data_IF_043730558968
#
_entry.id   IF_043730558968
#
_cell.length_a   1.000
_cell.length_b   1.000
_cell.length_c   1.000
_cell.angle_alpha   90.00
_cell.angle_beta   90.00
_cell.angle_gamma   90.00
#
_symmetry.space_group_name_H-M   'P 1'
#
loop_
_entity.id
_entity.type
_entity.pdbx_description
1 polymer ?
#
# COMPACT_ATOMS: atom_id res chain seq x y z
N UNK A 1 -31.57 34.75 -2.04
CA UNK A 1 -30.74 33.64 -1.59
C UNK A 1 -31.56 32.70 -2.15
N UNK A 2 -30.91 31.94 -3.50
CA UNK A 2 -31.35 30.87 -4.28
C UNK A 2 -30.46 30.04 -3.68
N UNK A 3 -31.22 28.97 -2.52
CA UNK A 3 -30.71 27.83 -2.26
C UNK A 3 -30.46 26.61 -3.06
N UNK A 4 -29.05 26.36 -3.31
CA UNK A 4 -28.49 25.73 -4.14
C UNK A 4 -29.11 23.76 -4.15
N UNK A 5 -30.37 23.41 -4.71
CA UNK A 5 -30.94 22.61 -4.61
C UNK A 5 -30.64 20.79 -4.05
N UNK A 6 -30.48 20.69 -3.73
CA UNK A 6 -29.60 19.26 -3.27
C UNK A 6 -29.42 17.99 -3.81
N UNK A 7 -30.51 18.61 -5.18
CA UNK A 7 -30.56 17.00 -6.40
C UNK A 7 -29.55 17.50 -7.00
N UNK A 8 -29.67 18.52 -7.23
CA UNK A 8 -28.09 19.27 -8.58
C UNK A 8 -26.83 18.84 -8.52
N UNK A 9 -26.63 19.35 -6.85
CA UNK A 9 -25.52 18.85 -5.59
C UNK A 9 -25.36 17.40 -5.70
N UNK A 10 -26.44 16.38 -5.49
CA UNK A 10 -26.21 15.25 -5.34
C UNK A 10 -25.58 14.49 -6.48
N UNK A 11 -25.94 14.68 -7.67
CA UNK A 11 -25.51 14.22 -9.21
C UNK A 11 -24.07 14.92 -9.50
N UNK A 12 -23.68 15.92 -8.84
CA UNK A 12 -22.43 16.18 -9.21
C UNK A 12 -21.44 15.68 -8.46
N UNK A 13 -21.49 15.47 -6.91
CA UNK A 13 -21.03 14.97 -6.65
C UNK A 13 -20.99 13.34 -6.49
N UNK A 14 -21.79 12.83 -6.99
CA UNK A 14 -21.90 11.44 -7.61
C UNK A 14 -20.39 10.92 -8.63
N UNK A 15 -20.69 11.84 -9.70
CA UNK A 15 -19.58 11.88 -10.90
C UNK A 15 -18.24 12.30 -10.15
N UNK A 16 -18.37 13.16 -9.09
CA UNK A 16 -16.69 13.78 -8.97
C UNK A 16 -16.08 12.66 -8.29
N UNK A 17 -17.22 11.44 -7.35
CA UNK A 17 -16.76 10.86 -6.82
C UNK A 17 -16.14 9.74 -7.67
N UNK A 18 -17.28 9.43 -8.60
CA UNK A 18 -16.34 8.19 -9.46
C UNK A 18 -15.58 8.20 -10.19
N UNK A 19 -15.33 10.19 -10.39
CA UNK A 19 -13.81 10.26 -11.18
C UNK A 19 -12.87 10.18 -10.35
N UNK A 20 -13.19 10.38 -9.52
CA UNK A 20 -12.25 10.08 -8.48
C UNK A 20 -11.18 8.74 -7.84
N UNK A 21 -12.55 7.68 -8.16
CA UNK A 21 -12.01 6.75 -7.32
C UNK A 21 -11.52 5.30 -8.82
N UNK A 22 -11.68 6.26 -10.23
CA UNK A 22 -11.18 5.94 -11.64
C UNK A 22 -9.82 6.05 -11.66
N UNK A 23 -9.56 7.89 -10.80
CA UNK A 23 -8.02 8.23 -10.87
C UNK A 23 -7.29 7.91 -10.02
N UNK A 24 -7.65 7.18 -8.63
CA UNK A 24 -7.24 6.67 -7.84
C UNK A 24 -6.32 5.06 -8.30
N UNK A 25 -7.42 4.49 -8.82
CA UNK A 25 -6.81 3.22 -9.29
C UNK A 25 -6.15 2.94 -10.53
N UNK A 26 -6.14 4.01 -11.35
CA UNK A 26 -5.27 4.50 -12.36
C UNK A 26 -3.56 4.81 -11.62
N UNK A 27 -3.63 5.52 -11.00
CA UNK A 27 -2.68 6.44 -10.36
C UNK A 27 -1.80 5.72 -9.10
N UNK A 28 -2.31 4.33 -8.34
CA UNK A 28 -1.81 4.04 -7.77
C UNK A 28 -1.40 2.68 -8.24
N UNK A 29 0.60 2.62 -7.73
CA UNK A 29 1.16 1.14 -8.23
C UNK A 29 1.63 0.34 -7.25
N UNK A 30 1.55 0.85 -5.86
CA UNK A 30 2.24 -0.19 -4.58
C UNK A 30 0.80 -0.72 -4.35
N UNK A 31 -0.41 -0.06 -3.92
CA UNK A 31 -1.70 -0.92 -4.20
C UNK A 31 -1.43 -2.61 -4.16
N UNK A 32 -1.72 -2.75 -5.69
CA UNK A 32 -1.88 -4.11 -6.45
C UNK A 32 -0.76 -5.24 -5.88
N UNK A 33 0.07 -4.13 -5.37
CA UNK A 33 1.53 -5.15 -5.11
C UNK A 33 1.57 -5.68 -3.83
N UNK A 34 0.37 -5.29 -2.74
CA UNK A 34 0.53 -5.55 -1.06
C UNK A 34 -0.38 -6.25 -0.73
N UNK A 35 -0.29 -7.10 0.45
CA UNK A 35 -1.66 -7.64 0.54
C UNK A 35 -2.73 -7.25 1.81
N UNK A 36 -3.37 -7.15 0.88
CA UNK A 36 -4.28 -6.08 1.77
C UNK A 36 -5.61 -6.90 3.13
N UNK A 37 -5.53 -6.67 4.04
CA UNK A 37 -6.37 -7.07 4.92
C UNK A 37 -7.55 -5.96 5.38
N UNK A 38 -8.49 -6.48 5.56
CA UNK A 38 -9.99 -5.58 6.30
C UNK A 38 -9.91 -5.67 7.76
N UNK A 39 -10.26 -4.48 8.17
CA UNK A 39 -10.66 -4.96 9.76
C UNK A 39 -11.77 -5.62 9.85
N UNK A 40 -12.37 -5.84 10.81
CA UNK A 40 -13.54 -6.56 11.36
C UNK A 40 -14.40 -5.60 11.39
N UNK A 41 -15.98 -5.27 11.65
CA UNK A 41 -16.44 -3.84 11.68
C UNK A 41 -16.75 -3.78 13.23
N UNK A 42 -16.48 -2.36 13.62
CA UNK A 42 -16.24 -1.62 14.82
C UNK A 42 -14.77 -1.91 15.28
N UNK A 43 -13.82 -2.42 14.48
CA UNK A 43 -12.58 -2.71 15.06
C UNK A 43 -11.65 -1.44 14.57
N UNK A 44 -10.60 -0.17 15.17
CA UNK A 44 -9.66 0.09 14.70
C UNK A 44 -8.06 -0.66 14.33
N UNK A 45 -8.28 -2.10 14.68
CA UNK A 45 -7.27 -2.67 14.65
C UNK A 45 -7.04 -3.78 13.92
N UNK A 46 -6.18 -4.19 13.04
CA UNK A 46 -5.83 -5.42 12.43
C UNK A 46 -5.11 -6.24 12.75
N UNK A 47 -5.33 -7.16 12.99
CA UNK A 47 -4.28 -8.52 13.71
C UNK A 47 -3.94 -9.54 12.49
N UNK A 48 -2.42 -9.52 12.35
CA UNK A 48 -1.45 -10.19 11.48
C UNK A 48 -1.15 -11.22 12.32
N UNK A 49 -0.89 -12.38 12.19
CA UNK A 49 0.01 -13.55 12.20
C UNK A 49 0.58 -14.21 11.98
N UNK A 50 1.90 -13.78 12.84
CA UNK A 50 3.44 -14.47 11.96
C UNK A 50 3.74 -15.61 12.58
N UNK A 51 3.85 -16.59 11.72
CA UNK A 51 3.86 -18.37 12.03
C UNK A 51 5.98 -17.99 12.05
N UNK A 52 6.32 -18.83 12.87
CA UNK A 52 7.75 -19.60 13.05
C UNK A 52 8.26 -19.81 11.73
N UNK A 53 8.69 -19.59 11.46
CA UNK A 53 9.66 -20.35 9.63
C UNK A 53 10.13 -21.30 10.28
N UNK A 54 10.31 -22.73 9.95
CA UNK A 54 11.03 -23.68 9.93
C UNK A 54 11.73 -23.74 8.53
N UNK A 55 13.23 -24.05 9.26
CA UNK A 55 14.41 -24.34 7.93
C UNK A 55 15.04 -25.60 8.05
N UNK A 56 16.05 -25.79 7.08
CA UNK A 56 16.44 -27.31 6.66
C UNK A 56 17.04 -27.83 8.08
N UNK A 57 17.90 -26.82 8.56
CA UNK A 57 18.09 -27.09 10.12
C UNK A 57 16.96 -27.50 10.87
N UNK A 58 16.16 -27.53 11.04
CA UNK A 58 14.72 -28.16 11.91
C UNK A 58 14.41 -29.37 11.63
N UNK A 59 14.88 -30.16 10.58
CA UNK A 59 15.14 -31.38 9.72
C UNK A 59 15.92 -32.05 9.96
N UNK A 60 15.58 -33.36 11.02
CA UNK A 60 16.93 -34.36 11.89
C UNK A 60 16.57 -35.56 10.68
N UNK A 61 17.46 -36.47 10.92
CA UNK A 61 17.57 -38.20 10.18
C UNK A 61 17.11 -38.63 11.68
N UNK A 62 16.19 -39.78 10.37
CA UNK A 62 15.46 -40.27 12.00
C UNK A 62 16.80 -41.19 12.18
N UNK A 63 16.82 -41.73 13.43
CA UNK A 63 17.60 -42.55 13.42
C UNK A 63 16.44 -44.45 14.42
N UNK A 64 16.29 -45.65 14.07
CA UNK A 64 15.90 -46.63 14.47
C UNK A 64 15.80 -46.73 16.23
N UNK A 65 14.32 -46.59 16.40
CA UNK A 65 14.40 -46.77 18.05
C UNK A 65 15.17 -45.47 18.62
N UNK A 66 14.88 -44.38 18.45
CA UNK A 66 15.10 -42.96 18.83
C UNK A 66 14.23 -42.53 18.79
N UNK A 67 13.48 -41.80 19.48
CA UNK A 67 12.54 -41.00 19.55
C UNK A 67 12.92 -39.43 19.13
N UNK A 68 12.25 -38.67 17.68
CA UNK A 68 12.52 -37.44 17.47
C UNK A 68 11.83 -36.77 18.12
N UNK A 69 12.54 -35.32 18.50
CA UNK A 69 12.99 -34.07 19.02
C UNK A 69 11.73 -33.49 18.29
N UNK A 70 10.22 -32.94 19.10
CA UNK A 70 9.06 -32.32 18.17
C UNK A 70 9.24 -30.88 18.71
N UNK A 71 9.68 -30.48 17.35
CA UNK A 71 9.69 -28.49 17.31
C UNK A 71 8.50 -28.21 17.44
N UNK A 72 8.37 -26.81 18.36
CA UNK A 72 7.17 -26.34 18.51
C UNK A 72 7.33 -25.23 17.60
N UNK A 73 5.70 -24.99 16.81
CA UNK A 73 5.86 -24.19 15.99
C UNK A 73 4.67 -22.94 16.84
N UNK A 74 5.39 -21.90 17.05
CA UNK A 74 5.31 -20.76 17.64
C UNK A 74 4.67 -19.76 16.67
N UNK A 75 3.44 -18.77 16.85
CA UNK A 75 2.75 -17.94 16.44
C UNK A 75 3.14 -16.62 16.64
N UNK A 76 3.54 -15.19 16.61
CA UNK A 76 3.43 -13.91 16.96
C UNK A 76 2.03 -13.35 16.46
N UNK A 77 1.96 -12.38 17.46
CA UNK A 77 0.95 -11.62 16.68
C UNK A 77 1.23 -10.10 16.67
N UNK A 78 1.23 -9.46 15.50
CA UNK A 78 1.25 -8.22 15.34
C UNK A 78 0.06 -7.82 14.75
N UNK A 79 -0.02 -6.24 15.63
CA UNK A 79 -1.53 -5.68 15.58
C UNK A 79 -1.21 -4.35 14.97
N UNK A 80 -1.99 -4.06 13.40
CA UNK A 80 -1.69 -2.77 13.37
C UNK A 80 -2.90 -1.70 13.53
N UNK A 81 -2.66 -0.26 13.50
CA UNK A 81 -4.30 0.38 13.88
C UNK A 81 -4.19 1.44 12.61
N UNK A 82 -5.92 1.27 12.19
CA UNK A 82 -5.84 1.97 11.24
C UNK A 82 -6.47 3.14 11.52
N UNK A 83 -5.51 4.26 10.59
CA UNK A 83 -6.06 5.88 10.76
C UNK A 83 -6.38 6.07 9.16
N UNK A 84 -7.25 7.52 9.60
CA UNK A 84 -7.94 8.18 8.57
C UNK A 84 -7.10 9.26 7.87
N UNK A 85 -7.09 9.13 6.21
CA UNK A 85 -6.86 9.95 5.80
C UNK A 85 -7.72 10.66 5.33
N UNK A 86 -8.06 12.12 4.97
CA UNK A 86 -8.95 12.68 4.64
C UNK A 86 -8.55 13.81 3.91
N UNK A 87 -8.85 13.79 2.61
CA UNK A 87 -8.88 15.42 1.76
C UNK A 87 -9.77 15.96 1.02
N UNK A 88 -9.71 17.14 1.66
CA UNK A 88 -11.17 18.50 1.41
C UNK A 88 -10.40 19.35 0.55
N UNK A 89 -10.98 19.98 -0.59
CA UNK A 89 -11.21 20.86 -1.49
C UNK A 89 -13.03 21.50 -1.14
N UNK A 90 -12.30 22.79 -1.11
CA UNK A 90 -13.45 23.88 -1.04
C UNK A 90 -13.61 24.60 -2.07
N UNK A 91 -14.48 24.62 -3.41
CA UNK A 91 -14.93 25.39 -4.52
C UNK A 91 -16.15 26.58 -4.09
N UNK A 92 -15.42 27.75 -4.37
CA UNK A 92 -16.29 29.01 -4.09
C UNK A 92 -17.34 29.37 -5.59
N UNK A 93 -18.54 29.43 -4.93
CA UNK A 93 -19.68 30.00 -6.03
C UNK A 93 -19.50 30.46 -7.25
N UNK A 94 -18.38 31.84 -7.04
CA UNK A 94 -17.77 32.80 -7.58
C UNK A 94 -16.80 32.25 -8.58
N UNK A 95 -15.78 31.22 -8.52
CA UNK A 95 -15.26 30.31 -9.00
C UNK A 95 -15.87 29.60 -10.26
N UNK A 96 -17.45 29.11 -9.73
CA UNK A 96 -17.73 27.78 -10.70
C UNK A 96 -19.09 28.75 -11.67
N UNK A 97 -18.94 29.90 -11.00
CA UNK A 97 -19.62 31.09 -12.16
C UNK A 97 -18.95 31.86 -13.33
N UNK A 98 -17.60 31.96 -12.52
CA UNK A 98 -16.87 33.20 -13.67
C UNK A 98 -15.51 31.86 -14.27
N UNK A 99 -15.40 30.96 -13.81
CA UNK A 99 -14.29 29.52 -14.87
C UNK A 99 -15.49 29.25 -16.15
N UNK A 100 -14.90 29.56 -17.42
CA UNK A 100 -15.29 28.88 -18.61
C UNK A 100 -15.04 27.16 -18.57
N UNK A 101 -14.57 26.34 -17.63
CA UNK A 101 -13.93 25.27 -17.22
C UNK A 101 -14.96 24.61 -16.27
N UNK A 102 -15.49 23.13 -16.56
CA UNK A 102 -15.79 22.69 -15.25
C UNK A 102 -15.00 22.15 -14.17
N UNK A 103 -14.75 23.12 -13.86
CA UNK A 103 -13.90 23.11 -12.24
C UNK A 103 -14.24 21.80 -11.53
N UNK A 104 -15.26 21.70 -11.02
CA UNK A 104 -16.09 20.14 -10.68
C UNK A 104 -15.82 18.87 -10.83
N UNK A 105 -15.47 19.12 -12.06
CA UNK A 105 -14.99 17.49 -12.73
C UNK A 105 -13.65 17.60 -13.04
N UNK A 106 -12.65 18.51 -12.85
CA UNK A 106 -11.30 18.71 -12.72
C UNK A 106 -11.19 18.25 -11.32
N UNK A 107 -11.49 18.24 -10.31
CA UNK A 107 -12.09 18.79 -8.66
C UNK A 107 -11.45 16.98 -8.31
N UNK A 108 -12.51 16.11 -9.19
CA UNK A 108 -12.66 14.63 -8.79
C UNK A 108 -11.11 13.62 -9.10
N UNK A 109 -10.36 13.68 -10.35
CA UNK A 109 -9.23 13.26 -10.89
C UNK A 109 -7.87 13.96 -9.99
N UNK A 110 -7.92 15.38 -9.92
CA UNK A 110 -7.29 15.16 -8.14
C UNK A 110 -7.42 15.01 -7.31
N UNK A 111 -8.06 14.98 -6.60
CA UNK A 111 -8.31 14.51 -5.45
C UNK A 111 -8.24 12.89 -5.81
N UNK A 112 -8.61 12.20 -6.64
CA UNK A 112 -8.09 10.64 -6.91
C UNK A 112 -6.35 10.52 -6.30
N UNK A 113 -5.78 11.10 -7.46
CA UNK A 113 -4.98 11.18 -7.52
C UNK A 113 -3.77 11.36 -6.55
N UNK A 114 -3.96 12.36 -5.92
CA UNK A 114 -3.49 13.06 -4.78
C UNK A 114 -3.68 11.80 -3.17
N UNK A 115 -4.51 11.39 -3.61
CA UNK A 115 -4.88 10.11 -2.11
C UNK A 115 -4.03 8.97 -2.87
N UNK A 116 -3.92 8.63 -4.03
CA UNK A 116 -3.17 7.71 -4.53
C UNK A 116 -1.96 7.84 -3.93
N UNK A 117 -1.08 8.84 -4.48
CA UNK A 117 0.23 8.98 -4.64
C UNK A 117 0.65 9.54 -2.95
N UNK A 118 -0.35 9.55 -1.60
CA UNK A 118 -0.05 9.67 -0.41
C UNK A 118 0.13 8.07 0.16
N UNK A 119 -1.34 7.66 -0.80
CA UNK A 119 -0.81 5.62 -0.64
C UNK A 119 0.31 5.25 -0.35
N UNK A 120 1.22 5.62 -1.74
CA UNK A 120 2.42 5.07 -2.51
C UNK A 120 3.18 5.52 -1.96
N UNK A 121 3.33 6.35 -1.39
CA UNK A 121 4.18 7.52 -0.51
C UNK A 121 4.45 6.69 0.80
N UNK A 122 3.42 6.32 1.18
CA UNK A 122 3.28 5.59 2.56
C UNK A 122 3.97 4.35 2.39
N UNK A 123 3.11 3.89 1.86
CA UNK A 123 4.31 2.39 1.17
C UNK A 123 5.37 2.16 1.14
N UNK A 124 6.19 3.33 0.55
CA UNK A 124 7.34 2.94 0.14
C UNK A 124 8.25 3.65 1.21
N UNK A 125 7.41 4.83 2.18
CA UNK A 125 8.43 4.71 3.51
C UNK A 125 8.75 3.53 4.33
N UNK A 126 7.37 2.71 4.68
CA UNK A 126 7.68 1.75 5.20
C UNK A 126 8.37 0.42 4.69
N UNK A 127 8.99 0.84 3.01
CA UNK A 127 10.31 -0.17 2.40
C UNK A 127 11.59 0.27 2.91
N UNK A 128 11.25 1.50 3.17
CA UNK A 128 12.92 2.20 3.40
C UNK A 128 13.08 1.39 4.84
N UNK A 129 12.29 1.64 5.80
CA UNK A 129 12.28 0.96 7.08
C UNK A 129 13.08 -0.41 6.88
N UNK A 130 12.64 -1.27 6.08
CA UNK A 130 13.53 -2.74 5.87
C UNK A 130 14.95 -2.43 6.40
N UNK A 131 15.90 -3.40 7.44
CA UNK A 131 17.02 -3.36 7.46
C UNK A 131 17.77 -4.64 6.30
N UNK A 132 17.13 -4.82 5.72
CA UNK A 132 17.72 -5.48 4.16
C UNK A 132 18.31 -4.15 3.33
N UNK A 133 19.57 -3.91 3.17
CA UNK A 133 19.92 -2.96 2.21
C UNK A 133 20.90 -3.66 0.93
N UNK A 134 20.76 -3.62 -0.20
CA UNK A 134 21.78 -4.05 -0.91
C UNK A 134 22.56 -2.65 -1.76
N UNK A 135 21.95 -1.52 -1.57
CA UNK A 135 22.79 -0.24 -2.07
C UNK A 135 23.01 1.03 -0.86
N UNK A 136 24.53 1.61 -1.08
CA UNK A 136 24.06 2.39 0.27
C UNK A 136 23.14 3.93 -0.15
N UNK A 137 22.91 4.75 0.74
CA UNK A 137 21.98 5.92 0.07
C UNK A 137 23.14 6.77 -0.57
N UNK A 138 22.53 7.28 -1.80
CA UNK A 138 23.46 7.93 -2.78
C UNK A 138 24.54 7.07 -3.49
N UNK A 139 24.40 6.30 -3.86
CA UNK A 139 24.87 5.14 -4.65
C UNK A 139 24.32 4.41 -5.89
N UNK A 140 24.73 4.63 -7.11
CA UNK A 140 23.90 4.76 -8.31
C UNK A 140 23.36 3.48 -8.58
N UNK A 141 21.89 3.13 -8.68
CA UNK A 141 21.54 1.48 -9.08
C UNK A 141 22.21 1.01 -9.78
N UNK A 142 23.18 -0.46 -9.97
CA UNK A 142 23.25 -0.96 -10.93
C UNK A 142 22.92 -2.48 -10.88
N UNK A 143 22.85 -3.27 -12.34
CA UNK A 143 22.11 -4.29 -12.48
C UNK A 143 22.62 -5.19 -11.25
N UNK A 144 23.64 -5.63 -10.25
CA UNK A 144 23.92 -5.99 -9.75
C UNK A 144 23.84 -6.00 -8.30
N UNK A 145 23.14 -5.18 -7.97
CA UNK A 145 22.20 -4.52 -6.66
C UNK A 145 20.88 -5.25 -6.87
N UNK A 146 20.16 -5.40 -7.99
CA UNK A 146 18.73 -6.07 -8.40
C UNK A 146 19.18 -7.62 -7.84
N UNK A 147 20.27 -8.00 -8.53
CA UNK A 147 20.24 -9.83 -8.69
C UNK A 147 20.50 -10.13 -6.85
N UNK A 148 21.40 -9.00 -6.72
CA UNK A 148 21.84 -9.04 -4.79
C UNK A 148 20.45 -8.91 -3.75
N UNK A 149 19.92 -8.14 -4.76
CA UNK A 149 18.18 -7.91 -3.78
C UNK A 149 17.35 -9.08 -3.98
N UNK A 150 17.69 -9.85 -5.24
CA UNK A 150 17.10 -10.99 -5.43
C UNK A 150 17.37 -12.06 -4.79
N UNK A 151 18.46 -12.24 -4.58
CA UNK A 151 19.48 -12.81 -4.01
C UNK A 151 18.80 -13.62 -2.08
N UNK A 152 19.02 -12.01 -2.18
CA UNK A 152 18.49 -12.10 -0.78
C UNK A 152 16.91 -12.53 -0.27
N UNK A 153 16.77 -12.05 -1.10
CA UNK A 153 14.57 -12.52 -1.22
C UNK A 153 14.67 -13.82 -1.12
N UNK A 154 15.82 -14.43 -2.27
CA UNK A 154 15.21 -15.72 -2.51
C UNK A 154 15.83 -16.65 -0.92
N UNK A 155 17.23 -16.07 -0.29
CA UNK A 155 17.36 -17.03 0.68
C UNK A 155 16.61 -17.10 1.89
N UNK A 156 15.78 -15.85 1.80
CA UNK A 156 14.60 -15.35 2.91
C UNK A 156 13.30 -16.21 2.55
N UNK A 157 14.03 -16.79 1.25
CA UNK A 157 12.50 -17.31 1.14
C UNK A 157 11.12 -16.75 0.79
N UNK A 158 10.95 -15.54 0.00
CA UNK A 158 10.11 -14.70 -0.33
C UNK A 158 9.83 -15.73 -1.05
N UNK A 159 8.44 -15.76 -1.53
CA UNK A 159 7.77 -16.40 -2.74
C UNK A 159 7.70 -15.26 -4.15
N UNK A 160 7.93 -15.84 -5.13
CA UNK A 160 7.58 -15.63 -6.55
C UNK A 160 5.88 -14.95 -6.88
N UNK A 161 6.59 -13.78 -7.72
CA UNK A 161 7.24 -13.05 -8.46
C UNK A 161 7.53 -11.99 -7.60
N UNK A 162 8.54 -11.72 -7.79
CA UNK A 162 9.53 -10.34 -7.37
C UNK A 162 8.99 -8.98 -8.05
N UNK A 163 8.74 -7.86 -7.50
CA UNK A 163 8.05 -6.63 -8.20
C UNK A 163 9.79 -6.23 -7.81
N UNK A 164 9.94 -4.74 -8.74
CA UNK A 164 10.98 -3.90 -8.55
C UNK A 164 9.84 -2.58 -9.17
N UNK A 165 10.04 -1.48 -7.76
CA UNK A 165 9.33 -0.14 -8.15
C UNK A 165 10.24 0.68 -7.92
N UNK A 166 10.54 1.43 -8.70
CA UNK A 166 11.31 2.29 -8.95
C UNK A 166 10.77 3.97 -8.88
N UNK A 167 11.33 4.89 -7.91
CA UNK A 167 10.44 6.27 -7.77
C UNK A 167 11.29 7.01 -9.11
N UNK A 168 10.46 7.54 -9.82
CA UNK A 168 11.05 9.00 -10.29
C UNK A 168 12.16 9.69 -10.00
N UNK A 169 13.25 10.32 -10.12
CA UNK A 169 13.76 11.01 -9.63
C UNK A 169 13.50 12.62 -9.78
N UNK A 170 13.26 13.14 -8.29
CA UNK A 170 12.80 14.55 -8.65
C UNK A 170 13.57 15.52 -9.38
#
# INVERSE_FOLDING_TARGET
MALTNTSTAAGGLGRTIGDAVIAFNHSNVMYPLVTVKQAARGSNHVQFSDWTKLTSGNVSAATQATATTAIAITTAARTATISEHVIESQVSDLVLMGSGDDVASQAGPALGNAVAAKLDDDLVTLGEAFSQTECGAGSSLALSHVFGAMRQMRAAGAPMPYSLVEMPSA
#
